data_IF_755632215060
#
_entry.id   IF_755632215060
#
_cell.length_a   1.000
_cell.length_b   1.000
_cell.length_c   1.000
_cell.angle_alpha   90.00
_cell.angle_beta   90.00
_cell.angle_gamma   90.00
#
_symmetry.space_group_name_H-M   'P 1'
#
loop_
_entity.id
_entity.type
_entity.pdbx_description
1 polymer ?
#
# COMPACT_ATOMS: atom_id res chain seq x y z
N UNK A 1 37.81 -14.47 -30.93
CA UNK A 1 36.36 -13.77 -30.61
C UNK A 1 36.36 -14.51 -29.33
N UNK A 2 35.95 -13.73 -28.40
CA UNK A 2 35.83 -14.24 -26.80
C UNK A 2 34.82 -13.60 -26.26
N UNK A 3 33.69 -14.60 -26.33
CA UNK A 3 32.53 -13.83 -26.09
C UNK A 3 32.24 -13.36 -24.73
N UNK A 4 32.70 -12.13 -23.91
CA UNK A 4 32.23 -11.37 -23.22
C UNK A 4 31.01 -11.81 -22.60
N UNK A 5 30.51 -13.03 -21.73
CA UNK A 5 28.92 -13.10 -21.47
C UNK A 5 29.68 -12.68 -20.00
N UNK A 6 28.96 -11.26 -20.00
CA UNK A 6 29.12 -10.38 -18.61
C UNK A 6 28.06 -11.43 -17.77
N UNK A 7 28.67 -12.16 -17.16
CA UNK A 7 27.68 -12.28 -15.70
C UNK A 7 27.34 -11.19 -14.93
N UNK A 8 26.24 -11.33 -14.71
CA UNK A 8 25.54 -10.83 -13.47
C UNK A 8 26.19 -9.85 -12.56
N UNK A 9 26.15 -8.54 -12.80
CA UNK A 9 26.98 -7.84 -11.69
C UNK A 9 26.53 -8.03 -10.40
N UNK A 10 27.16 -8.58 -9.55
CA UNK A 10 26.49 -9.08 -8.16
C UNK A 10 26.69 -7.66 -7.36
N UNK A 11 25.60 -7.53 -6.57
CA UNK A 11 25.51 -5.82 -5.48
C UNK A 11 24.40 -5.93 -5.07
N UNK A 12 23.44 -6.74 -4.52
CA UNK A 12 22.06 -6.72 -3.78
C UNK A 12 22.37 -5.29 -2.79
N UNK A 13 21.70 -3.84 -4.02
CA UNK A 13 21.44 -3.16 -2.91
C UNK A 13 20.13 -3.12 -2.31
N UNK A 14 20.17 -2.94 -1.08
CA UNK A 14 19.31 -2.72 -0.51
C UNK A 14 18.71 -1.34 0.00
N UNK A 15 17.61 -0.55 -0.30
CA UNK A 15 17.51 1.02 0.18
C UNK A 15 16.31 0.54 0.93
N UNK A 16 15.97 1.41 1.92
CA UNK A 16 14.93 1.59 2.92
C UNK A 16 15.19 3.49 3.31
N UNK A 17 13.97 3.74 3.10
CA UNK A 17 13.41 5.05 3.66
C UNK A 17 11.78 5.02 4.27
N UNK A 18 11.91 6.41 4.72
CA UNK A 18 10.40 6.45 5.63
C UNK A 18 9.66 7.64 4.87
N UNK A 19 8.76 7.27 4.64
CA UNK A 19 8.06 8.26 3.76
C UNK A 19 6.78 8.79 4.41
N UNK A 20 6.10 10.04 4.24
CA UNK A 20 5.19 10.36 5.03
C UNK A 20 4.07 10.77 4.19
N UNK A 21 2.99 10.06 3.78
CA UNK A 21 1.38 10.34 3.43
C UNK A 21 0.52 11.23 4.30
N UNK A 22 -0.09 12.05 3.62
CA UNK A 22 -0.97 13.16 3.97
C UNK A 22 -1.57 12.73 4.66
N UNK A 23 -2.28 13.48 5.70
CA UNK A 23 -3.53 12.57 6.51
C UNK A 23 -4.78 12.75 5.91
N UNK A 24 -5.20 12.00 5.55
CA UNK A 24 -6.60 11.33 5.12
C UNK A 24 -7.87 11.56 6.17
N UNK A 25 -9.09 11.53 5.49
CA UNK A 25 -10.00 11.66 6.41
C UNK A 25 -10.14 9.66 5.68
N UNK A 26 -11.40 9.30 6.83
CA UNK A 26 -11.57 8.34 6.43
C UNK A 26 -12.00 7.92 5.11
N UNK A 27 -12.02 6.78 4.89
CA UNK A 27 -12.37 6.18 3.42
C UNK A 27 -11.25 5.57 2.84
N UNK A 28 -11.27 5.36 1.51
CA UNK A 28 -10.27 4.61 0.29
C UNK A 28 -9.42 5.64 -0.16
N UNK A 29 -8.03 5.79 -0.75
CA UNK A 29 -7.07 6.85 -0.98
C UNK A 29 -6.33 6.53 -2.05
N UNK A 30 -6.10 6.95 -3.24
CA UNK A 30 -5.05 6.28 -4.27
C UNK A 30 -4.28 7.25 -4.07
N UNK A 31 -3.18 6.41 -3.27
CA UNK A 31 -1.85 7.20 -3.39
C UNK A 31 -0.15 7.03 -3.86
N UNK A 32 -0.43 6.09 -5.36
CA UNK A 32 0.63 5.86 -5.50
C UNK A 32 1.52 7.03 -6.11
N UNK A 33 0.94 8.13 -7.09
CA UNK A 33 1.75 9.06 -6.76
C UNK A 33 2.24 9.68 -5.90
N UNK A 34 1.69 9.75 -4.54
CA UNK A 34 2.70 10.51 -3.45
C UNK A 34 3.60 9.70 -2.88
N UNK A 35 3.33 8.07 -3.27
CA UNK A 35 4.51 7.31 -2.52
C UNK A 35 5.84 7.03 -3.78
N UNK A 36 5.54 7.41 -4.62
CA UNK A 36 6.35 7.33 -6.11
C UNK A 36 7.18 8.39 -5.94
N UNK A 37 6.64 9.89 -5.32
CA UNK A 37 6.84 10.91 -5.04
C UNK A 37 8.39 10.99 -4.38
N UNK A 38 8.31 10.20 -3.11
CA UNK A 38 8.88 10.34 -2.00
C UNK A 38 9.65 9.11 -2.42
N UNK A 39 10.32 8.39 -3.17
CA UNK A 39 11.39 7.10 -3.79
C UNK A 39 11.99 7.29 -4.74
N UNK A 40 12.49 8.73 -5.61
CA UNK A 40 13.13 8.39 -6.22
C UNK A 40 14.31 7.87 -6.77
N UNK A 41 14.84 7.12 -5.71
CA UNK A 41 15.63 5.89 -5.79
C UNK A 41 15.61 4.64 -6.61
N UNK A 42 14.04 4.53 -6.64
CA UNK A 42 13.26 3.49 -7.53
C UNK A 42 13.93 3.43 -8.62
N UNK A 43 13.92 4.57 -9.58
CA UNK A 43 14.54 4.45 -10.48
C UNK A 43 15.69 3.94 -10.92
N UNK A 44 16.90 3.51 -10.08
CA UNK A 44 18.13 2.76 -10.08
C UNK A 44 18.43 1.08 -9.76
N UNK A 45 17.06 0.74 -9.44
CA UNK A 45 16.40 -1.06 -9.76
C UNK A 45 16.36 -0.98 -10.93
N UNK A 46 17.25 -2.13 -11.36
CA UNK A 46 16.55 -3.10 -13.08
C UNK A 46 15.67 -3.82 -12.23
N UNK A 47 15.80 -4.53 -11.29
CA UNK A 47 15.09 -5.57 -10.83
C UNK A 47 14.88 -5.77 -9.27
N UNK A 48 13.69 -5.98 -8.65
CA UNK A 48 13.80 -5.85 -7.18
C UNK A 48 12.41 -6.17 -6.50
N UNK A 49 12.53 -5.86 -5.18
CA UNK A 49 10.95 -6.12 -4.77
C UNK A 49 10.83 -5.18 -3.99
N UNK A 50 10.04 -3.69 -4.12
CA UNK A 50 9.78 -2.80 -3.51
C UNK A 50 8.46 -3.36 -1.89
N UNK A 51 8.97 -3.37 -0.64
CA UNK A 51 8.13 -3.78 0.24
C UNK A 51 7.77 -2.16 1.21
N UNK A 52 6.37 -2.23 1.10
CA UNK A 52 5.98 -1.05 1.61
C UNK A 52 5.12 -1.71 2.89
N UNK A 53 5.33 -1.03 4.20
CA UNK A 53 4.83 -1.24 5.48
C UNK A 53 4.35 0.22 5.70
N UNK A 54 2.76 -0.10 6.50
CA UNK A 54 2.42 1.15 6.87
C UNK A 54 2.41 0.90 8.79
N UNK A 55 3.18 2.18 9.09
CA UNK A 55 3.41 1.90 10.87
C UNK A 55 1.91 2.51 11.54
N UNK A 56 0.68 1.40 11.64
CA UNK A 56 -0.30 2.08 11.91
C UNK A 56 -1.05 0.88 12.01
N UNK A 57 -1.74 0.48 13.52
CA UNK A 57 -2.72 -0.50 13.71
C UNK A 57 -4.52 -0.41 13.16
N UNK A 58 -4.22 0.66 12.57
CA UNK A 58 -6.18 1.42 12.51
C UNK A 58 -5.86 1.83 11.31
N UNK A 59 -4.41 1.32 10.25
CA UNK A 59 -4.87 1.72 9.10
C UNK A 59 -4.25 0.38 7.74
N UNK A 60 -4.83 0.27 6.58
CA UNK A 60 -4.36 -0.51 5.91
C UNK A 60 -3.62 -0.09 4.68
N UNK A 61 -2.81 -0.82 3.93
CA UNK A 61 -3.00 -0.84 2.09
C UNK A 61 -3.39 -1.99 1.10
N UNK A 62 -4.31 -1.25 0.08
CA UNK A 62 -4.20 -2.56 -0.65
C UNK A 62 -4.05 -2.09 -1.95
N UNK A 63 -3.57 -2.71 -3.20
CA UNK A 63 -3.64 -3.29 -4.25
C UNK A 63 -4.98 -3.36 -5.12
N UNK A 64 -5.78 -2.06 -5.83
CA UNK A 64 -6.73 -2.56 -6.51
C UNK A 64 -7.12 -1.51 -7.56
N UNK A 65 -8.18 -1.18 -8.06
CA UNK A 65 -8.14 -0.55 -9.45
C UNK A 65 -8.07 1.29 -9.45
N UNK A 66 -7.26 1.66 -9.85
CA UNK A 66 -6.94 3.08 -10.25
C UNK A 66 -7.34 4.61 -10.96
N UNK A 67 -8.85 3.63 -11.98
CA UNK A 67 -9.16 3.88 -13.11
C UNK A 67 -10.52 4.67 -12.10
N UNK A 68 -11.31 3.70 -11.74
CA UNK A 68 -12.60 4.30 -11.69
C UNK A 68 -12.56 4.78 -10.15
N UNK A 69 -13.09 6.37 -9.97
CA UNK A 69 -13.32 6.59 -8.40
C UNK A 69 -13.83 6.20 -8.11
N UNK A 70 -15.22 5.72 -8.24
CA UNK A 70 -16.21 4.78 -7.22
C UNK A 70 -16.08 3.64 -6.96
N UNK A 71 -14.87 2.41 -7.13
CA UNK A 71 -14.20 1.59 -6.60
C UNK A 71 -13.76 1.75 -5.07
N UNK A 72 -13.60 2.88 -4.86
CA UNK A 72 -12.58 3.66 -3.50
C UNK A 72 -14.16 4.14 -2.57
N UNK A 73 -14.98 4.35 -3.19
CA UNK A 73 -16.23 4.67 -2.03
C UNK A 73 -16.96 3.03 -1.91
N UNK A 74 -17.12 2.23 -3.18
CA UNK A 74 -17.67 1.03 -2.90
C UNK A 74 -16.97 0.34 -2.10
N UNK A 75 -15.30 0.03 -2.37
CA UNK A 75 -14.90 -0.44 -1.42
C UNK A 75 -14.95 0.13 0.44
N UNK A 76 -14.53 1.15 0.86
CA UNK A 76 -15.43 1.87 1.97
C UNK A 76 -17.00 1.38 2.47
N UNK A 77 -17.68 1.07 1.42
CA UNK A 77 -19.00 1.08 1.87
C UNK A 77 -19.04 -0.31 1.98
N UNK A 78 -18.18 -1.20 1.68
CA UNK A 78 -18.34 -2.98 1.93
C UNK A 78 -17.52 -3.33 2.78
N UNK A 79 -16.59 -2.56 3.49
CA UNK A 79 -15.40 -2.82 4.28
C UNK A 79 -16.36 -2.15 5.70
N UNK A 80 -17.50 -0.84 5.98
CA UNK A 80 -18.63 -0.84 6.37
C UNK A 80 -19.57 -1.52 6.66
N UNK A 81 -20.25 -2.00 5.71
CA UNK A 81 -20.95 -3.15 6.01
C UNK A 81 -20.55 -4.67 6.32
N UNK A 82 -19.09 -5.16 6.17
CA UNK A 82 -18.95 -6.45 6.53
C UNK A 82 -18.43 -6.06 7.98
N UNK A 83 -17.43 -4.89 8.31
CA UNK A 83 -16.89 -4.87 9.35
C UNK A 83 -17.81 -3.03 9.91
N UNK A 84 -18.87 -3.63 10.78
CA UNK A 84 -19.80 -2.10 11.07
C UNK A 84 -19.76 -1.55 12.27
N UNK A 85 -19.26 -0.41 12.57
CA UNK A 85 -19.36 0.60 13.76
C UNK A 85 -20.41 0.08 14.51
N UNK A 86 -20.26 0.02 15.85
CA UNK A 86 -21.56 -0.13 16.42
C UNK A 86 -21.63 -1.59 17.10
N UNK A 87 -21.08 -2.72 16.70
CA UNK A 87 -21.20 -4.01 17.06
C UNK A 87 -20.76 -3.85 19.45
N UNK A 88 -21.30 -4.64 19.73
CA UNK A 88 -20.75 -4.87 21.15
C UNK A 88 -18.81 -5.36 21.44
N UNK A 89 -18.02 -4.26 20.62
CA UNK A 89 -16.81 -4.45 20.53
C UNK A 89 -16.45 -4.06 22.26
N UNK A 90 -15.68 -4.85 22.34
CA UNK A 90 -14.96 -4.58 23.74
C UNK A 90 -14.03 -3.56 24.00
N UNK A 91 -12.71 -3.51 22.85
CA UNK A 91 -12.19 -1.89 23.10
C UNK A 91 -13.03 -0.95 21.79
N UNK A 92 -13.40 0.01 23.02
CA UNK A 92 -14.11 1.36 22.18
C UNK A 92 -13.71 2.34 23.57
N UNK A 93 -12.31 2.72 23.55
CA UNK A 93 -11.80 3.77 24.10
C UNK A 93 -11.30 4.87 23.28
N UNK A 94 -11.00 4.74 22.50
CA UNK A 94 -10.99 5.89 21.03
C UNK A 94 -12.47 6.33 20.42
N UNK A 95 -13.46 5.12 20.53
CA UNK A 95 -14.68 6.01 19.63
C UNK A 95 -15.21 4.98 19.50
N UNK A 96 -16.63 4.79 18.66
CA UNK A 96 -17.17 3.99 17.89
C UNK A 96 -16.38 2.83 16.99
N UNK A 97 -15.38 3.78 16.23
CA UNK A 97 -14.67 3.29 15.08
C UNK A 97 -13.69 3.06 15.62
N UNK A 98 -12.99 2.58 16.77
CA UNK A 98 -11.63 2.40 17.22
C UNK A 98 -11.64 0.33 16.77
N UNK A 99 -12.49 -0.10 17.24
CA UNK A 99 -12.06 -2.03 17.40
C UNK A 99 -12.33 -1.63 15.68
N UNK A 100 -13.53 -1.18 15.32
CA UNK A 100 -13.54 -1.84 13.72
C UNK A 100 -12.69 -1.09 12.54
N UNK A 101 -11.70 -0.33 12.81
CA UNK A 101 -10.68 0.07 12.19
C UNK A 101 -9.64 -1.30 12.86
N UNK A 102 -9.21 -1.24 13.71
CA UNK A 102 -8.65 -2.49 13.84
C UNK A 102 -8.69 -3.88 13.36
N UNK A 103 -10.19 -4.07 13.20
CA UNK A 103 -10.37 -5.21 12.23
C UNK A 103 -9.99 -4.99 11.27
N UNK A 104 -11.22 -4.19 10.04
CA UNK A 104 -10.42 -4.08 8.73
C UNK A 104 -9.07 -3.48 8.47
N UNK A 105 -7.99 -3.50 9.46
CA UNK A 105 -6.82 -3.40 9.32
C UNK A 105 -6.03 -4.65 9.05
N UNK A 106 -6.75 -6.09 9.95
CA UNK A 106 -6.23 -7.16 9.99
C UNK A 106 -6.50 -7.96 8.71
N UNK A 107 -7.82 -7.53 8.54
CA UNK A 107 -8.23 -7.92 7.49
C UNK A 107 -7.63 -7.75 6.05
N UNK A 108 -7.28 -6.35 5.43
CA UNK A 108 -6.52 -5.82 4.48
C UNK A 108 -4.94 -5.98 4.63
N UNK A 109 -4.68 -6.09 5.81
CA UNK A 109 -2.96 -6.17 5.89
C UNK A 109 -2.83 -4.99 6.15
N UNK A 110 -0.70 -4.67 6.45
CA UNK A 110 -0.70 -3.52 6.72
C UNK A 110 0.80 -3.29 5.85
N UNK A 111 0.88 -4.27 4.73
CA UNK A 111 2.32 -4.42 3.55
C UNK A 111 1.61 -4.65 2.21
N UNK A 112 2.44 -4.53 1.48
CA UNK A 112 2.44 -4.46 0.29
C UNK A 112 3.53 -5.41 -0.34
N UNK A 113 3.76 -6.00 -1.11
CA UNK A 113 5.30 -6.52 -1.77
C UNK A 113 5.08 -6.60 -3.14
N UNK A 114 5.59 -5.62 -3.70
CA UNK A 114 5.19 -5.36 -5.63
C UNK A 114 7.23 -4.76 -6.20
N UNK A 115 6.84 -6.42 -7.08
CA UNK A 115 8.17 -6.35 -8.03
C UNK A 115 8.55 -4.93 -8.88
N UNK A 116 9.68 -5.28 -8.71
CA UNK A 116 10.31 -3.54 -9.78
C UNK A 116 10.98 -4.41 -10.62
N UNK A 117 10.72 -3.60 -11.96
CA UNK A 117 11.12 -4.04 -13.08
C UNK A 117 11.66 -3.06 -13.81
N UNK A 118 12.55 -2.43 -14.23
CA UNK A 118 13.05 -1.27 -15.34
C UNK A 118 12.55 0.00 -14.21
N UNK A 119 13.03 0.11 -13.17
CA UNK A 119 12.81 1.13 -12.17
C UNK A 119 11.68 1.55 -12.05
N UNK A 120 10.74 0.42 -12.16
CA UNK A 120 9.62 0.97 -11.81
C UNK A 120 8.71 -0.48 -11.19
N UNK A 121 7.71 0.27 -10.09
CA UNK A 121 6.80 -0.90 -9.62
C UNK A 121 6.18 -1.17 -10.75
N UNK A 122 5.92 -2.79 -10.99
CA UNK A 122 5.56 -3.47 -11.78
C UNK A 122 3.57 -3.91 -11.44
N UNK A 123 3.32 -2.97 -12.01
CA UNK A 123 1.83 -2.58 -11.85
C UNK A 123 1.16 -3.29 -13.09
N UNK A 124 -0.03 -3.84 -12.96
CA UNK A 124 -1.03 -3.73 -13.85
C UNK A 124 -1.68 -2.14 -14.24
N UNK A 125 -2.19 -2.57 -15.91
CA UNK A 125 -2.67 -0.80 -15.75
C UNK A 125 -3.39 -0.80 -15.20
N UNK A 126 -4.30 -1.44 -14.61
CA UNK A 126 -4.97 -0.59 -13.52
C UNK A 126 -4.80 -0.40 -11.99
N UNK A 127 -3.49 -1.14 -11.70
CA UNK A 127 -3.77 -1.14 -10.76
C UNK A 127 -2.83 -0.23 -9.67
N UNK A 128 -3.06 0.18 -8.76
CA UNK A 128 -2.65 1.78 -7.98
C UNK A 128 -2.54 1.28 -6.50
N UNK A 129 -2.00 1.75 -5.86
CA UNK A 129 -1.46 1.81 -4.08
C UNK A 129 -2.78 2.75 -3.54
N UNK A 130 -3.59 2.02 -2.89
CA UNK A 130 -4.23 2.49 -2.23
C UNK A 130 -4.11 2.53 -0.78
N UNK A 131 -4.31 3.18 0.18
CA UNK A 131 -4.32 4.25 1.58
C UNK A 131 -5.63 3.82 2.14
N UNK A 132 -5.88 3.03 3.01
CA UNK A 132 -7.06 2.63 3.89
C UNK A 132 -7.37 3.49 5.33
N UNK A 133 -7.69 4.63 5.10
CA UNK A 133 -7.61 5.11 6.40
C UNK A 133 -9.01 5.07 7.20
N UNK A 134 -9.12 4.14 8.30
CA UNK A 134 -10.08 3.63 8.93
C UNK A 134 -10.35 4.36 9.94
#
# INVERSE_FOLDING_TARGET
MASSNRGIQIGSAWYQTKINLRPQHRGVHLVTEEILRQIPELYQFSVGLCHIQILHTSASLALNESWDPDVRDDMEMMLNKIIPEGLEYRHNCEGPDDMPAHVKACFLGSSLSIPITDGKLALGTWQGIQHVAL
#
